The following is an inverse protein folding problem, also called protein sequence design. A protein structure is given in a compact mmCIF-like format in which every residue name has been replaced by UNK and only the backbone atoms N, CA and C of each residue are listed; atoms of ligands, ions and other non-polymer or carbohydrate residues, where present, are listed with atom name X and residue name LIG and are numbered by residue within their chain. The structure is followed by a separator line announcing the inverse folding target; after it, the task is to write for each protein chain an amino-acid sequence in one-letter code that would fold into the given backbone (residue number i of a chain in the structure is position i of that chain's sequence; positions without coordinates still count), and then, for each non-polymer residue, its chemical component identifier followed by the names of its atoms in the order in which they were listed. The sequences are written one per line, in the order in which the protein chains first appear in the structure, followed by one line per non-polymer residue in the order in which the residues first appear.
data_IF_710639820870
#
_entry.id   IF_710639820870
#
_cell.length_a   1.000
_cell.length_b   1.000
_cell.length_c   1.000
_cell.angle_alpha   90.00
_cell.angle_beta   90.00
_cell.angle_gamma   90.00
#
_symmetry.space_group_name_H-M   'P 1'
#
loop_
_entity.id
_entity.type
_entity.pdbx_description
1 polymer ?
#
# COMPACT_ATOMS: atom_id res chain seq x y z
N UNK A 1 33.74 -3.20 9.19
CA UNK A 1 32.07 -2.73 9.12
C UNK A 1 31.70 -2.48 9.96
N UNK A 2 30.61 -1.49 10.18
CA UNK A 2 30.36 -1.02 11.28
C UNK A 2 29.43 -1.52 12.16
N UNK A 3 29.39 -1.56 13.59
CA UNK A 3 28.73 -2.93 14.00
C UNK A 3 28.00 -1.80 15.36
N UNK A 4 26.42 -2.13 15.29
CA UNK A 4 25.35 -1.43 16.17
C UNK A 4 24.81 -2.45 17.11
N UNK A 5 24.70 -2.49 18.22
CA UNK A 5 23.45 -2.95 18.94
C UNK A 5 22.67 -2.26 19.31
N UNK A 6 21.31 -2.57 19.13
CA UNK A 6 20.18 -1.91 19.70
C UNK A 6 19.31 -2.93 20.95
N UNK A 7 19.25 -1.93 21.87
CA UNK A 7 19.03 -2.19 23.04
C UNK A 7 17.19 -1.93 22.95
N UNK A 8 16.69 -3.72 23.16
CA UNK A 8 15.10 -3.12 22.84
C UNK A 8 14.17 -3.08 24.22
N UNK A 9 13.07 -2.30 24.43
CA UNK A 9 12.66 -2.55 25.89
C UNK A 9 11.78 -3.80 25.33
N UNK A 10 11.21 -3.62 24.36
CA UNK A 10 10.32 -4.86 24.04
C UNK A 10 10.56 -4.83 22.06
N UNK A 11 10.50 -6.51 21.90
CA UNK A 11 10.76 -6.20 20.11
C UNK A 11 9.54 -7.58 20.06
N UNK A 12 8.83 -6.76 18.51
CA UNK A 12 8.30 -7.97 17.64
C UNK A 12 9.47 -8.31 16.52
N UNK A 13 8.83 -9.73 16.42
CA UNK A 13 10.08 -10.18 15.46
C UNK A 13 9.32 -10.10 13.46
N UNK A 14 8.23 -10.20 13.73
CA UNK A 14 7.50 -9.98 12.90
C UNK A 14 7.05 -11.29 12.47
N UNK A 15 7.09 -12.37 13.40
CA UNK A 15 6.38 -13.41 13.16
C UNK A 15 5.69 -14.05 14.46
N UNK A 16 5.97 -13.54 15.28
CA UNK A 16 5.63 -14.66 16.43
C UNK A 16 4.40 -13.18 17.44
N UNK A 17 3.18 -14.48 17.60
CA UNK A 17 2.31 -13.40 18.56
C UNK A 17 2.75 -13.06 19.83
N UNK A 18 3.73 -12.73 19.96
CA UNK A 18 3.99 -11.95 21.18
C UNK A 18 5.19 -10.61 21.32
N UNK A 19 5.16 -9.68 21.98
CA UNK A 19 6.13 -9.02 22.26
C UNK A 19 7.35 -9.56 23.63
N UNK A 20 8.60 -9.74 23.17
CA UNK A 20 9.50 -10.10 23.64
C UNK A 20 10.17 -9.00 24.74
N UNK A 21 10.57 -8.99 26.07
CA UNK A 21 10.91 -8.17 26.82
C UNK A 21 12.25 -8.16 26.84
N UNK A 22 13.45 -7.08 26.77
CA UNK A 22 14.51 -7.17 26.80
C UNK A 22 15.56 -7.72 26.05
N UNK A 23 15.48 -7.63 24.28
CA UNK A 23 15.88 -8.15 23.80
C UNK A 23 16.81 -7.40 23.14
N UNK A 24 18.08 -7.71 22.32
CA UNK A 24 19.05 -7.12 21.67
C UNK A 24 18.95 -7.45 19.62
N UNK A 25 19.67 -6.80 19.00
CA UNK A 25 19.63 -6.93 17.57
C UNK A 25 20.96 -6.03 17.44
N UNK A 26 21.71 -6.93 17.30
CA UNK A 26 23.48 -6.89 17.11
C UNK A 26 23.10 -6.81 15.10
N UNK A 27 23.93 -5.94 14.92
CA UNK A 27 23.98 -5.17 13.41
C UNK A 27 25.35 -4.95 12.76
N UNK A 28 25.46 -5.96 11.64
CA UNK A 28 26.72 -5.49 11.00
C UNK A 28 26.27 -5.36 9.46
N UNK A 29 27.16 -4.03 9.59
CA UNK A 29 26.57 -3.30 7.97
C UNK A 29 25.15 -2.94 7.55
N UNK A 30 24.78 -3.37 7.09
CA UNK A 30 23.36 -3.52 6.28
C UNK A 30 22.42 -4.68 6.56
N UNK A 31 23.07 -5.36 7.53
CA UNK A 31 22.05 -6.86 7.91
C UNK A 31 22.21 -6.95 9.02
N UNK A 32 21.23 -7.98 9.79
CA UNK A 32 21.00 -8.06 11.00
C UNK A 32 22.10 -9.43 11.42
N UNK A 33 22.66 -9.60 12.36
CA UNK A 33 23.97 -10.85 12.57
C UNK A 33 23.50 -11.45 14.08
N UNK A 34 22.59 -11.01 14.26
CA UNK A 34 22.10 -11.68 15.58
C UNK A 34 20.79 -11.31 16.27
N UNK A 35 19.88 -11.64 16.62
CA UNK A 35 18.62 -11.75 17.92
C UNK A 35 18.90 -12.30 19.09
N UNK A 36 18.87 -11.36 20.24
CA UNK A 36 19.09 -12.50 21.57
C UNK A 36 18.96 -11.36 22.42
N UNK A 37 19.78 -12.35 23.59
CA UNK A 37 20.42 -11.87 24.57
C UNK A 37 21.57 -11.63 25.38
N UNK A 38 22.07 -10.64 26.20
CA UNK A 38 23.40 -10.76 25.97
C UNK A 38 24.36 -10.61 24.98
N UNK A 39 23.90 -10.54 23.84
CA UNK A 39 24.99 -10.77 22.67
C UNK A 39 26.45 -9.95 22.72
N UNK A 40 27.01 -11.11 22.36
CA UNK A 40 28.37 -10.62 22.21
C UNK A 40 28.56 -9.36 21.48
N UNK A 41 29.60 -7.98 21.89
CA UNK A 41 29.75 -7.08 21.22
C UNK A 41 31.46 -6.73 21.39
N UNK A 42 31.88 -6.05 20.30
CA UNK A 42 33.00 -5.72 20.21
C UNK A 42 33.32 -4.44 20.72
N UNK A 43 34.34 -4.06 21.26
CA UNK A 43 34.68 -2.23 21.96
C UNK A 43 34.15 -1.20 21.06
N UNK A 44 34.48 -1.38 19.59
CA UNK A 44 34.24 -0.76 18.75
C UNK A 44 32.64 -0.70 18.09
N UNK A 45 31.82 -1.08 19.24
CA UNK A 45 30.47 -1.25 19.02
C UNK A 45 29.38 -0.50 19.29
N UNK A 46 28.81 0.68 18.45
CA UNK A 46 27.53 1.75 18.89
C UNK A 46 26.56 1.33 19.23
N UNK A 47 25.95 1.72 20.51
CA UNK A 47 24.96 0.83 21.34
C UNK A 47 23.96 2.35 21.02
N UNK A 48 22.91 1.65 20.85
CA UNK A 48 21.80 2.58 20.49
C UNK A 48 20.35 1.79 21.62
N UNK A 49 20.23 2.53 23.07
CA UNK A 49 18.89 2.40 24.09
C UNK A 49 17.51 3.19 23.24
N UNK A 50 17.41 1.97 22.66
CA UNK A 50 15.12 1.86 23.05
C UNK A 50 14.86 1.09 24.01
N UNK A 51 15.30 1.15 25.18
CA UNK A 51 14.90 0.13 26.28
C UNK A 51 13.21 0.97 26.52
N UNK A 52 13.18 2.16 26.35
CA UNK A 52 11.60 2.43 26.80
C UNK A 52 11.05 2.54 25.42
N UNK A 53 11.04 1.70 24.27
CA UNK A 53 10.58 1.37 22.97
C UNK A 53 9.79 -0.10 22.36
N UNK A 54 9.47 -0.20 21.79
CA UNK A 54 9.11 -1.66 20.84
C UNK A 54 9.67 -1.74 19.55
N UNK A 55 10.19 -2.25 20.00
CA UNK A 55 11.26 -2.69 18.37
C UNK A 55 10.52 -3.35 17.45
N UNK A 56 10.26 -3.25 16.21
CA UNK A 56 10.05 -4.10 15.43
C UNK A 56 10.73 -3.91 13.93
N UNK A 57 10.72 -4.66 13.07
CA UNK A 57 10.97 -4.68 11.55
C UNK A 57 10.33 -3.23 11.22
N UNK A 58 11.00 -2.94 10.17
CA UNK A 58 10.73 -1.30 9.42
C UNK A 58 9.26 -2.21 8.75
N UNK A 59 8.07 -0.97 8.69
CA UNK A 59 6.51 -1.14 8.46
C UNK A 59 6.89 -1.03 6.89
N UNK A 60 5.96 -1.61 6.08
CA UNK A 60 5.65 -1.67 4.98
C UNK A 60 4.73 -1.07 4.59
N UNK A 61 4.07 -0.52 3.48
CA UNK A 61 2.46 0.08 2.98
C UNK A 61 2.22 -0.56 2.02
N UNK A 62 1.80 -2.10 1.76
CA UNK A 62 1.09 -2.07 0.32
C UNK A 62 0.64 -1.59 -0.56
N UNK A 63 0.15 -0.19 0.16
CA UNK A 63 -1.08 0.46 -1.06
C UNK A 63 -1.02 1.88 -0.89
N UNK A 64 -0.31 2.38 -1.38
CA UNK A 64 -0.14 3.77 -1.53
C UNK A 64 -0.26 4.35 -2.40
N UNK A 65 -0.27 5.62 -2.97
CA UNK A 65 -0.15 6.54 -3.85
C UNK A 65 0.29 7.55 -3.76
N UNK A 66 1.92 7.19 -3.85
CA UNK A 66 2.87 7.87 -3.65
C UNK A 66 3.15 9.83 -4.27
N UNK A 67 2.32 9.20 -5.52
CA UNK A 67 2.70 10.50 -6.18
C UNK A 67 1.01 11.70 -6.13
N UNK A 68 0.49 11.16 -5.29
CA UNK A 68 -0.73 11.90 -5.05
C UNK A 68 -0.47 12.77 -3.56
N UNK A 69 1.00 13.28 -3.03
CA UNK A 69 1.25 13.99 -2.98
C UNK A 69 1.05 15.53 -1.74
N UNK A 70 -0.17 16.05 -2.65
CA UNK A 70 -1.34 17.35 -2.27
C UNK A 70 -2.42 17.13 -2.71
N UNK A 71 -3.21 16.36 -1.46
CA UNK A 71 -4.56 16.05 -1.43
C UNK A 71 -6.01 17.26 -1.73
N UNK A 72 -5.35 18.43 -2.16
CA UNK A 72 -6.54 19.86 -2.22
C UNK A 72 -6.00 20.10 -3.08
N UNK A 73 -5.09 19.93 -4.16
CA UNK A 73 -4.98 20.09 -5.48
C UNK A 73 -4.84 18.79 -6.24
N UNK A 74 -5.14 17.82 -5.99
CA UNK A 74 -4.69 16.24 -6.52
C UNK A 74 -5.24 16.54 -7.90
N UNK A 75 -6.83 16.55 -8.06
CA UNK A 75 -7.13 16.61 -9.59
C UNK A 75 -6.72 17.57 -10.26
N UNK A 76 -6.27 19.30 -9.84
CA UNK A 76 -5.89 19.75 -10.83
C UNK A 76 -4.07 19.31 -11.22
N UNK A 77 -3.48 18.93 -10.60
CA UNK A 77 -2.33 18.27 -10.25
C UNK A 77 -1.63 17.36 -11.07
N UNK A 78 -3.22 16.31 -11.20
CA UNK A 78 -3.16 14.92 -12.56
C UNK A 78 -3.17 15.62 -13.72
N UNK A 79 -3.64 16.62 -14.48
CA UNK A 79 -4.58 17.23 -15.01
C UNK A 79 -2.84 18.02 -15.92
N UNK A 80 -2.22 19.03 -14.96
CA UNK A 80 -1.79 19.96 -15.35
C UNK A 80 -0.28 20.23 -15.07
N UNK A 81 0.02 19.32 -13.71
CA UNK A 81 1.30 19.06 -13.39
C UNK A 81 2.34 18.64 -14.37
N UNK A 82 3.63 18.57 -14.46
CA UNK A 82 4.36 17.64 -15.07
C UNK A 82 4.86 16.71 -14.32
N UNK A 83 5.20 15.48 -15.20
CA UNK A 83 5.75 14.16 -14.54
C UNK A 83 6.81 14.35 -13.46
N UNK A 84 8.18 15.55 -14.22
CA UNK A 84 9.06 16.00 -13.36
C UNK A 84 8.62 16.80 -11.74
N UNK A 85 7.75 16.74 -11.66
CA UNK A 85 7.41 17.38 -10.71
C UNK A 85 6.79 16.33 -9.64
N UNK A 86 5.68 15.35 -9.77
CA UNK A 86 5.02 14.35 -9.80
C UNK A 86 6.19 13.27 -9.11
N UNK A 87 7.28 13.48 -10.03
CA UNK A 87 8.81 12.17 -9.62
C UNK A 87 8.82 13.00 -8.20
N UNK A 88 8.87 14.41 -8.22
CA UNK A 88 9.74 14.93 -7.10
C UNK A 88 8.82 14.93 -5.64
N UNK A 89 7.43 14.45 -5.61
CA UNK A 89 6.27 14.61 -5.05
C UNK A 89 6.27 13.35 -4.42
N UNK A 90 6.61 12.20 -5.72
CA UNK A 90 6.57 10.84 -4.84
C UNK A 90 8.34 10.74 -3.78
N UNK A 91 8.72 11.02 -4.30
CA UNK A 91 10.02 11.49 -3.38
C UNK A 91 10.22 12.11 -2.21
N UNK A 92 9.27 13.02 -2.26
CA UNK A 92 8.96 13.65 -0.91
C UNK A 92 7.94 12.70 -0.12
N UNK A 93 7.30 12.15 -0.63
CA UNK A 93 6.24 11.44 0.10
C UNK A 93 7.28 10.30 0.52
N UNK A 94 8.10 9.32 0.02
CA UNK A 94 9.09 8.26 0.11
C UNK A 94 9.61 8.67 1.33
N UNK A 95 10.25 9.91 1.56
CA UNK A 95 11.11 10.60 2.84
C UNK A 95 10.54 10.47 4.10
N UNK A 96 9.47 11.28 4.06
CA UNK A 96 8.34 11.54 5.24
C UNK A 96 7.83 10.02 5.47
N UNK A 97 7.31 8.95 4.75
CA UNK A 97 7.11 7.43 5.18
C UNK A 97 8.24 6.62 5.64
N UNK A 98 9.73 7.05 4.94
CA UNK A 98 10.37 6.53 5.99
C UNK A 98 10.75 7.16 7.23
N UNK A 99 11.21 8.28 7.36
CA UNK A 99 11.03 9.23 9.19
C UNK A 99 9.57 8.65 9.97
N UNK A 100 8.64 8.04 9.59
CA UNK A 100 7.82 8.03 10.32
C UNK A 100 7.29 6.53 10.60
N UNK A 101 8.85 5.58 9.50
CA UNK A 101 9.19 4.28 10.35
C UNK A 101 8.66 3.18 9.03
N UNK A 102 8.09 3.73 7.97
CA UNK A 102 7.89 3.07 7.15
C UNK A 102 8.85 2.69 5.86
N UNK A 103 9.48 1.57 6.09
CA UNK A 103 10.96 1.53 5.18
C UNK A 103 10.58 1.13 3.98
N UNK A 104 9.38 0.70 3.65
CA UNK A 104 9.07 0.26 2.20
C UNK A 104 7.37 0.41 1.91
N UNK A 105 7.77 0.69 0.73
CA UNK A 105 5.88 0.88 0.09
C UNK A 105 5.93 0.39 -1.16
N UNK A 106 4.47 -0.02 -1.19
CA UNK A 106 4.18 -0.57 -2.69
C UNK A 106 3.33 0.38 -3.34
N UNK A 107 3.34 0.94 -4.95
CA UNK A 107 2.52 1.86 -5.40
C UNK A 107 1.69 0.84 -6.35
N UNK A 108 0.47 0.71 -5.88
CA UNK A 108 -0.39 0.18 -7.35
C UNK A 108 -0.86 0.61 -8.16
N UNK A 109 -0.24 1.32 -8.32
CA UNK A 109 -0.87 2.19 -9.78
C UNK A 109 -0.56 3.71 -9.48
N UNK A 110 0.53 4.68 -10.53
CA UNK A 110 0.66 5.53 -10.13
C UNK A 110 -0.66 6.78 -10.67
N UNK A 111 -0.70 7.60 -10.27
CA UNK A 111 -2.17 8.74 -10.38
C UNK A 111 -1.34 9.64 -11.72
N UNK A 112 -0.23 9.65 -12.01
CA UNK A 112 0.68 9.41 -13.55
C UNK A 112 0.54 9.29 -14.60
N UNK A 113 -0.51 9.67 -15.52
CA UNK A 113 -1.06 8.28 -16.28
C UNK A 113 0.21 8.42 -17.59
N UNK A 114 1.08 9.18 -17.73
CA UNK A 114 1.82 9.47 -19.12
C UNK A 114 2.92 8.98 -18.91
N UNK A 115 3.74 8.49 -17.86
CA UNK A 115 5.04 8.06 -17.91
C UNK A 115 5.39 8.00 -16.82
N UNK A 116 7.01 7.30 -16.58
CA UNK A 116 7.47 6.36 -16.14
C UNK A 116 8.35 6.61 -14.94
N UNK A 117 7.93 8.08 -14.25
CA UNK A 117 8.73 8.68 -13.73
C UNK A 117 9.30 8.25 -12.35
N UNK A 118 8.23 7.28 -11.59
CA UNK A 118 8.41 6.31 -10.29
C UNK A 118 9.20 5.36 -10.59
N UNK A 119 9.50 4.44 -11.36
CA UNK A 119 11.28 3.70 -11.78
C UNK A 119 12.44 4.90 -11.89
N UNK A 120 12.36 5.88 -11.90
CA UNK A 120 13.44 6.60 -11.44
C UNK A 120 13.94 7.22 -10.53
N UNK A 121 12.80 7.57 -9.75
CA UNK A 121 12.69 7.50 -8.06
C UNK A 121 12.92 6.61 -7.07
N UNK A 122 12.38 5.12 -7.83
CA UNK A 122 13.23 4.18 -6.92
C UNK A 122 14.30 4.13 -7.15
N UNK A 123 15.18 4.09 -8.30
CA UNK A 123 15.93 4.07 -8.80
C UNK A 123 17.28 4.83 -7.79
N UNK A 124 16.40 6.31 -8.07
CA UNK A 124 17.43 7.26 -7.37
C UNK A 124 17.95 7.13 -5.64
N UNK A 125 16.91 6.28 -5.24
CA UNK A 125 16.68 6.27 -3.46
C UNK A 125 17.69 4.43 -3.27
N UNK A 126 17.64 3.40 -4.72
CA UNK A 126 18.17 2.27 -4.37
C UNK A 126 19.78 2.63 -4.52
N UNK A 127 20.61 3.73 -5.34
CA UNK A 127 21.43 4.26 -5.74
C UNK A 127 22.09 4.89 -4.30
N UNK A 128 21.20 5.52 -3.34
CA UNK A 128 21.49 6.32 -2.47
C UNK A 128 21.40 7.78 -2.99
N UNK A 129 21.11 8.16 -3.42
CA UNK A 129 21.18 9.65 -4.33
C UNK A 129 20.45 9.97 -3.50
N UNK A 130 19.18 9.70 -2.94
CA UNK A 130 18.19 10.40 -2.20
C UNK A 130 17.75 9.29 -1.12
N UNK A 131 17.28 10.05 -0.09
CA UNK A 131 16.50 9.20 1.02
C UNK A 131 15.24 9.07 0.85
N UNK A 132 14.64 8.04 1.15
CA UNK A 132 13.24 7.13 1.21
C UNK A 132 12.72 6.07 1.57
N UNK A 133 11.75 5.54 1.62
CA UNK A 133 11.33 4.39 1.81
C UNK A 133 11.62 3.78 0.38
N UNK A 134 12.07 2.29 0.70
CA UNK A 134 11.71 1.49 -0.80
C UNK A 134 10.71 1.96 -1.63
N UNK A 135 10.37 1.49 -2.99
CA UNK A 135 9.64 1.06 -3.73
C UNK A 135 9.33 0.46 -4.79
N UNK A 136 7.94 -0.42 -4.13
CA UNK A 136 8.03 -1.54 -5.62
C UNK A 136 6.50 -1.17 -6.08
N UNK A 137 6.64 -0.95 -7.22
CA UNK A 137 5.97 0.18 -8.27
C UNK A 137 4.93 -0.74 -9.26
N UNK A 138 3.54 -0.64 -9.80
CA UNK A 138 3.47 -0.47 -10.81
C UNK A 138 3.02 0.58 -11.36
N UNK A 139 3.04 0.79 -12.90
CA UNK A 139 2.64 2.26 -13.06
C UNK A 139 1.27 2.60 -13.62
N UNK A 140 0.31 3.53 -14.34
CA UNK A 140 -0.50 3.95 -14.30
C UNK A 140 -1.55 2.17 -14.37
N UNK A 141 -2.83 2.14 -13.49
CA UNK A 141 -3.63 0.80 -13.11
C UNK A 141 -4.21 1.07 -15.10
N UNK A 142 -4.41 -0.90 -15.44
CA UNK A 142 -4.82 -0.82 -16.46
C UNK A 142 -5.93 -0.92 -16.31
N UNK A 143 -7.12 -0.01 -17.20
CA UNK A 143 -8.15 -0.01 -17.36
C UNK A 143 -8.84 0.25 -18.51
N UNK A 144 -10.40 1.07 -18.42
CA UNK A 144 -11.10 0.98 -20.11
C UNK A 144 -11.81 2.72 -19.88
N UNK A 145 -11.90 2.89 -21.05
CA UNK A 145 -12.67 4.38 -21.51
C UNK A 145 -13.59 4.57 -20.59
N UNK A 146 -13.97 5.63 -19.88
CA UNK A 146 -15.55 5.24 -19.36
C UNK A 146 -15.53 4.37 -17.97
N UNK A 147 -14.29 3.85 -17.14
CA UNK A 147 -13.61 3.22 -16.01
C UNK A 147 -13.08 3.86 -15.02
N UNK A 148 -13.15 3.66 -13.89
CA UNK A 148 -12.45 4.15 -12.69
C UNK A 148 -11.33 4.90 -12.26
N UNK A 149 -10.43 4.47 -13.26
CA UNK A 149 -9.19 5.25 -13.55
C UNK A 149 -9.11 6.63 -15.03
N UNK A 150 -10.52 6.61 -15.27
CA UNK A 150 -10.36 7.41 -16.71
C UNK A 150 -10.51 8.55 -16.07
N UNK A 151 -9.84 9.37 -15.86
CA UNK A 151 -10.06 10.79 -15.23
C UNK A 151 -10.26 11.94 -16.27
N UNK A 152 -9.95 11.47 -17.62
CA UNK A 152 -11.04 12.62 -18.83
C UNK A 152 -12.55 12.74 -18.67
N UNK A 153 -13.20 11.42 -17.21
CA UNK A 153 -14.85 12.00 -17.43
C UNK A 153 -14.91 13.15 -16.64
N UNK A 154 -13.73 13.61 -15.89
CA UNK A 154 -13.85 15.05 -15.15
C UNK A 154 -14.09 16.02 -15.77
N UNK A 155 -13.48 15.84 -17.25
CA UNK A 155 -13.60 16.44 -18.31
C UNK A 155 -14.31 16.96 -19.51
N UNK A 156 -15.59 16.22 -19.38
CA UNK A 156 -16.42 15.62 -20.04
C UNK A 156 -17.21 16.61 -20.80
N UNK A 157 -17.31 17.97 -19.35
CA UNK A 157 -17.93 19.42 -20.41
C UNK A 157 -17.30 19.91 -21.32
N UNK A 158 -15.84 19.35 -21.38
CA UNK A 158 -15.34 20.24 -22.65
C UNK A 158 -14.52 18.99 -23.46
N UNK A 159 -14.90 18.09 -24.56
CA UNK A 159 -15.37 16.67 -25.08
C UNK A 159 -13.33 16.69 -25.77
N UNK A 160 -13.42 18.22 -26.41
CA UNK A 160 -11.73 18.15 -26.92
C UNK A 160 -10.66 17.95 -25.64
N UNK A 161 -10.74 18.14 -24.65
CA UNK A 161 -9.77 18.42 -23.96
C UNK A 161 -9.92 17.05 -23.57
N UNK A 162 -11.48 16.53 -23.34
CA UNK A 162 -11.03 14.79 -22.67
C UNK A 162 -10.59 13.62 -23.45
N UNK A 163 -10.74 14.12 -24.85
CA UNK A 163 -10.05 13.03 -25.92
C UNK A 163 -8.45 13.88 -25.91
N UNK A 164 -7.54 14.55 -25.91
CA UNK A 164 -6.68 14.95 -25.98
C UNK A 164 -6.32 14.36 -24.68
N UNK A 165 -6.64 14.33 -23.29
CA UNK A 165 -6.35 13.85 -22.44
C UNK A 165 -6.07 12.21 -22.43
N UNK A 166 -7.30 11.67 -22.77
CA UNK A 166 -7.35 10.43 -22.82
C UNK A 166 -6.72 9.55 -24.17
N UNK A 167 -6.31 10.38 -24.98
CA UNK A 167 -5.38 9.86 -26.49
C UNK A 167 -3.72 9.30 -25.29
N UNK A 168 -3.86 10.37 -24.62
CA UNK A 168 -2.36 10.20 -24.14
C UNK A 168 -1.91 8.98 -22.87
N UNK A 169 -3.05 8.77 -22.22
CA UNK A 169 -3.11 7.67 -21.09
C UNK A 169 -2.59 6.62 -21.24
N UNK A 170 -1.82 5.98 -20.65
CA UNK A 170 -0.98 4.81 -20.87
C UNK A 170 -2.15 3.38 -19.81
N UNK A 171 -2.41 2.66 -20.89
CA UNK A 171 -2.80 1.28 -20.03
C UNK A 171 -4.17 1.43 -20.12
N UNK A 172 -5.11 2.76 -20.63
CA UNK A 172 -6.28 2.18 -20.89
C UNK A 172 -6.54 2.43 -22.43
N UNK A 173 -7.86 1.22 -22.21
CA UNK A 173 -8.16 0.71 -23.56
C UNK A 173 -9.43 -0.55 -23.78
N UNK A 174 -8.91 -1.03 -24.46
CA UNK A 174 -10.25 -2.00 -25.23
C UNK A 174 -9.38 -2.88 -25.47
N UNK A 175 -9.78 -4.45 -25.41
CA UNK A 175 -9.71 -5.83 -26.30
C UNK A 175 -8.28 -6.28 -25.52
N UNK A 176 -8.42 -8.02 -25.67
CA UNK A 176 -7.29 -8.28 -24.96
C UNK A 176 -5.93 -8.52 -25.64
N UNK A 177 -5.71 -7.87 -26.66
CA UNK A 177 -4.38 -7.72 -27.47
C UNK A 177 -4.22 -6.48 -26.96
N UNK A 178 -5.02 -5.41 -26.87
CA UNK A 178 -4.36 -3.93 -26.41
C UNK A 178 -3.55 -4.09 -24.98
N UNK A 179 -4.63 -4.80 -24.20
CA UNK A 179 -4.00 -5.10 -22.74
C UNK A 179 -2.51 -6.38 -22.43
N UNK A 180 -2.62 -7.11 -23.67
CA UNK A 180 -1.24 -8.02 -23.65
C UNK A 180 -0.18 -6.90 -23.94
N UNK A 181 -0.54 -5.97 -24.85
CA UNK A 181 0.52 -4.50 -24.92
C UNK A 181 0.96 -4.04 -24.33
N UNK A 182 -0.07 -2.93 -23.06
CA UNK A 182 0.01 -2.44 -22.07
C UNK A 182 1.09 -3.12 -21.20
N UNK A 183 0.70 -4.64 -21.05
CA UNK A 183 1.48 -5.38 -19.88
C UNK A 183 3.22 -5.64 -20.28
N UNK A 184 3.36 -6.10 -21.39
CA UNK A 184 4.45 -6.12 -22.06
C UNK A 184 4.90 -4.35 -21.85
N UNK A 185 4.18 -3.33 -21.92
CA UNK A 185 4.89 -2.37 -22.47
C UNK A 185 5.31 -1.61 -20.61
N UNK A 186 4.78 -2.14 -19.86
CA UNK A 186 5.01 -1.48 -18.46
C UNK A 186 6.00 -2.55 -17.73
N UNK A 187 6.09 -3.62 -18.12
CA UNK A 187 7.05 -4.61 -18.30
C UNK A 187 8.63 -4.00 -18.44
N UNK A 188 8.37 -3.88 -19.64
CA UNK A 188 9.58 -3.38 -20.52
C UNK A 188 10.40 -1.69 -19.45
N UNK A 189 9.52 -1.22 -18.73
CA UNK A 189 9.63 0.35 -18.02
C UNK A 189 10.22 0.21 -16.90
N UNK A 190 9.99 -1.44 -16.43
CA UNK A 190 10.61 -2.00 -15.07
C UNK A 190 8.83 -2.10 -13.99
N UNK A 191 7.72 -2.37 -14.60
CA UNK A 191 6.76 -2.12 -13.67
C UNK A 191 7.27 -3.61 -13.14
N UNK A 192 7.20 -3.78 -11.74
CA UNK A 192 7.13 -5.28 -10.61
C UNK A 192 6.17 -6.13 -10.50
N UNK A 193 5.41 -5.44 -10.62
CA UNK A 193 3.32 -6.18 -10.75
C UNK A 193 2.85 -5.71 -11.84
N UNK A 194 1.69 -5.88 -11.73
CA UNK A 194 0.67 -5.32 -12.51
C UNK A 194 -0.59 -5.20 -11.70
N UNK A 195 -1.01 -4.03 -12.26
CA UNK A 195 -2.60 -3.49 -11.41
C UNK A 195 -3.98 -3.00 -12.28
N UNK A 196 -4.83 -3.76 -12.40
CA UNK A 196 -6.26 -3.59 -12.74
C UNK A 196 -6.96 -3.02 -12.13
N UNK A 197 -8.03 -1.96 -13.12
CA UNK A 197 -9.52 -1.61 -12.64
C UNK A 197 -10.03 -2.45 -12.58
N UNK A 198 -10.81 -3.67 -11.95
CA UNK A 198 -11.54 -4.54 -12.33
C UNK A 198 -12.68 -4.50 -12.03
N UNK A 199 -13.29 -3.53 -10.77
CA UNK A 199 -14.64 -3.03 -11.09
C UNK A 199 -14.58 -1.27 -10.72
N UNK A 200 -15.48 -0.91 -11.40
CA UNK A 200 -15.56 0.56 -10.83
C UNK A 200 -15.70 0.61 -9.37
N UNK A 201 -15.98 2.61 -9.00
CA UNK A 201 -15.92 2.85 -7.62
C UNK A 201 -16.45 3.61 -7.20
N UNK A 202 -16.31 4.55 -5.71
CA UNK A 202 -17.11 5.54 -5.04
C UNK A 202 -16.39 6.47 -6.03
N UNK A 203 -15.51 7.01 -5.96
CA UNK A 203 -14.87 8.35 -6.33
C UNK A 203 -15.04 8.55 -7.80
N UNK A 204 -15.72 7.75 -8.65
CA UNK A 204 -15.49 7.92 -10.24
C UNK A 204 -17.28 8.41 -10.56
N UNK A 205 -17.77 9.51 -11.69
CA UNK A 205 -19.04 10.19 -11.02
C UNK A 205 -19.72 8.95 -12.60
N UNK A 206 -19.29 8.22 -13.27
CA UNK A 206 -19.97 7.75 -13.99
C UNK A 206 -19.88 6.01 -14.35
N UNK A 207 -19.43 5.25 -13.23
CA UNK A 207 -19.32 4.19 -13.03
C UNK A 207 -19.91 3.68 -11.53
N UNK A 208 -19.94 2.50 -10.84
CA UNK A 208 -20.66 1.89 -9.62
C UNK A 208 -19.80 0.82 -8.76
N UNK A 209 -19.47 1.13 -7.93
CA UNK A 209 -18.00 -0.03 -7.07
C UNK A 209 -19.07 -1.49 -7.37
N UNK A 210 -20.12 -2.19 -8.10
CA UNK A 210 -20.12 -3.00 -8.55
C UNK A 210 -20.21 -3.31 -10.04
N UNK A 211 -19.86 -2.00 -10.95
CA UNK A 211 -19.59 -2.28 -12.80
C UNK A 211 -18.16 -3.30 -12.84
N UNK A 212 -19.07 -4.20 -13.10
CA UNK A 212 -17.10 -5.31 -13.52
C UNK A 212 -16.62 -4.36 -14.77
N UNK A 213 -15.31 -4.30 -15.14
CA UNK A 213 -14.97 -3.08 -16.07
C UNK A 213 -14.66 -3.70 -17.28
N UNK A 214 -13.62 -4.75 -16.93
CA UNK A 214 -13.34 -5.72 -18.20
C UNK A 214 -14.17 -7.16 -18.57
N UNK A 215 -13.80 -7.48 -19.57
CA UNK A 215 -14.38 -8.35 -19.81
C UNK A 215 -13.39 -9.79 -19.65
N UNK A 216 -14.27 -10.86 -19.74
CA UNK A 216 -13.23 -12.16 -19.03
C UNK A 216 -11.90 -12.28 -19.89
N UNK A 217 -12.05 -12.16 -21.01
CA UNK A 217 -11.03 -12.26 -22.37
C UNK A 217 -9.79 -11.05 -22.33
N UNK A 218 -10.48 -10.03 -21.28
CA UNK A 218 -9.14 -9.13 -21.22
C UNK A 218 -8.43 -9.37 -20.02
N UNK A 219 -9.57 -9.85 -18.70
CA UNK A 219 -8.75 -9.87 -17.66
C UNK A 219 -7.37 -11.37 -17.84
N UNK A 220 -8.13 -12.10 -18.94
CA UNK A 220 -7.12 -13.12 -19.10
C UNK A 220 -5.70 -12.94 -19.89
N UNK A 221 -6.43 -11.92 -20.75
CA UNK A 221 -5.17 -11.38 -21.68
C UNK A 221 -4.20 -10.98 -20.34
N UNK A 222 -4.03 -10.01 -19.23
CA UNK A 222 -3.41 -9.22 -18.41
C UNK A 222 -2.67 -10.22 -17.52
N UNK A 223 -3.83 -11.32 -17.07
CA UNK A 223 -3.10 -12.17 -15.79
C UNK A 223 -2.07 -13.00 -16.50
N UNK A 224 -2.47 -13.76 -17.58
CA UNK A 224 -1.69 -14.82 -18.22
C UNK A 224 -0.39 -14.13 -18.93
N UNK A 225 -0.29 -12.65 -19.47
CA UNK A 225 0.79 -11.63 -19.96
C UNK A 225 1.32 -12.05 -18.68
N UNK A 226 0.82 -10.90 -17.65
CA UNK A 226 1.58 -10.89 -16.27
C UNK A 226 2.72 -12.20 -15.78
N UNK A 227 2.13 -13.16 -16.03
CA UNK A 227 2.89 -14.03 -15.78
C UNK A 227 3.28 -14.54 -15.61
N UNK A 228 3.37 -15.13 -17.66
CA UNK A 228 4.32 -15.19 -18.63
C UNK A 228 5.70 -14.59 -18.35
N UNK A 229 5.55 -13.45 -17.98
CA UNK A 229 6.64 -12.13 -17.33
C UNK A 229 7.40 -12.28 -16.15
N UNK A 230 6.75 -13.33 -15.44
CA UNK A 230 7.07 -13.65 -14.06
C UNK A 230 6.70 -12.08 -13.41
N UNK A 231 5.31 -11.16 -13.56
CA UNK A 231 5.47 -10.39 -12.75
C UNK A 231 3.42 -10.74 -12.13
N UNK A 232 3.78 -10.27 -10.97
CA UNK A 232 2.28 -11.05 -9.82
C UNK A 232 1.17 -9.79 -10.71
N UNK A 233 -0.22 -9.96 -10.24
CA UNK A 233 -1.00 -9.03 -10.97
C UNK A 233 -2.01 -8.91 -9.67
N UNK A 234 -2.43 -7.54 -9.50
CA UNK A 234 -3.25 -7.31 -8.56
C UNK A 234 -4.82 -7.17 -9.39
N UNK A 235 -5.56 -6.49 -8.25
CA UNK A 235 -6.63 -5.78 -8.99
C UNK A 235 -7.79 -5.05 -7.73
N UNK A 236 -7.99 -3.71 -8.31
CA UNK A 236 -9.11 -2.88 -7.27
C UNK A 236 -10.82 -3.60 -8.10
N UNK A 237 -10.62 -3.76 -6.89
CA UNK A 237 -12.23 -4.97 -7.06
C UNK A 237 -13.30 -4.54 -5.79
N UNK A 238 -14.30 -4.38 -5.80
CA UNK A 238 -15.29 -4.14 -4.68
C UNK A 238 -16.46 -5.66 -4.77
N UNK A 239 -17.14 -5.61 -6.24
CA UNK A 239 -17.94 -6.65 -6.27
C UNK A 239 -17.60 -8.01 -5.61
N UNK A 240 -17.98 -9.28 -4.96
CA UNK A 240 -18.17 -10.04 -4.84
C UNK A 240 -17.72 -11.02 -6.34
N UNK A 241 -18.97 -10.93 -7.09
CA UNK A 241 -18.74 -11.44 -8.45
C UNK A 241 -17.70 -11.33 -9.18
N UNK A 242 -17.44 -10.36 -9.40
CA UNK A 242 -16.06 -9.89 -9.72
C UNK A 242 -14.93 -10.60 -9.41
N UNK A 243 -14.76 -10.60 -7.77
CA UNK A 243 -13.68 -10.92 -6.88
C UNK A 243 -13.38 -12.74 -7.72
N UNK A 244 -14.53 -13.39 -7.25
CA UNK A 244 -14.93 -14.73 -7.68
C UNK A 244 -14.11 -15.02 -8.75
N UNK A 245 -14.45 -14.23 -10.08
CA UNK A 245 -14.58 -14.31 -11.45
C UNK A 245 -12.90 -14.40 -11.37
N UNK A 246 -11.97 -13.39 -10.75
CA UNK A 246 -10.49 -13.03 -10.72
C UNK A 246 -10.16 -14.02 -9.93
N UNK A 247 -10.61 -15.03 -9.12
CA UNK A 247 -10.19 -15.87 -8.66
C UNK A 247 -10.15 -17.34 -9.21
N UNK A 248 -10.85 -17.35 -9.99
CA UNK A 248 -10.82 -18.31 -11.07
C UNK A 248 -10.16 -18.26 -12.22
N UNK A 249 -9.60 -17.45 -12.74
CA UNK A 249 -8.27 -16.87 -13.58
C UNK A 249 -6.68 -17.19 -12.23
N UNK A 250 -6.82 -17.24 -11.34
CA UNK A 250 -5.71 -17.09 -10.45
C UNK A 250 -4.64 -15.84 -10.34
N UNK A 251 -5.68 -14.94 -10.21
CA UNK A 251 -5.01 -13.84 -9.86
C UNK A 251 -4.47 -14.01 -8.39
N UNK A 252 -2.63 -13.23 -8.22
CA UNK A 252 -2.02 -13.03 -7.42
C UNK A 252 -2.20 -12.54 -5.84
N UNK A 253 -3.23 -11.24 -6.37
CA UNK A 253 -3.86 -10.60 -5.19
C UNK A 253 -5.47 -9.33 -5.15
N UNK A 254 -5.54 -8.85 -4.62
CA UNK A 254 -6.69 -7.74 -4.45
C UNK A 254 -6.51 -6.50 -3.93
N UNK A 255 -7.20 -5.48 -4.26
CA UNK A 255 -7.09 -4.48 -3.16
C UNK A 255 -8.86 -4.20 -2.46
N UNK A 256 -9.16 -3.46 -1.39
CA UNK A 256 -10.19 -3.49 -1.23
C UNK A 256 -10.85 -4.41 -1.03
N UNK A 257 -11.85 -5.03 -1.32
CA UNK A 257 -12.52 -5.91 -1.33
C UNK A 257 -13.84 -5.61 -0.60
N UNK A 258 -13.87 -4.56 -1.16
CA UNK A 258 -14.92 -3.51 0.38
C UNK A 258 -16.40 -3.83 0.51
N UNK A 259 -17.07 -4.43 -0.22
CA UNK A 259 -17.99 -5.29 -0.51
C UNK A 259 -18.87 -7.25 -0.28
N UNK A 260 -16.82 -7.47 0.07
CA UNK A 260 -16.74 -8.99 0.32
C UNK A 260 -17.97 -9.60 1.00
N UNK A 261 -18.52 -10.88 0.82
CA UNK A 261 -19.17 -11.66 1.03
C UNK A 261 -18.68 -12.59 1.81
N UNK A 262 -19.38 -13.80 2.49
CA UNK A 262 -18.53 -14.71 3.22
C UNK A 262 -18.00 -15.88 2.38
N UNK A 263 -18.87 -16.08 1.12
CA UNK A 263 -18.50 -17.40 -0.06
C UNK A 263 -17.43 -16.76 -0.40
N UNK A 264 -17.16 -15.19 -0.86
CA UNK A 264 -16.30 -14.74 -1.99
C UNK A 264 -14.79 -14.94 -0.64
N UNK A 265 -15.04 -14.80 0.71
CA UNK A 265 -13.40 -14.86 1.61
C UNK A 265 -13.55 -16.20 1.72
N UNK A 266 -14.34 -17.47 1.87
CA UNK A 266 -13.89 -18.68 2.06
C UNK A 266 -13.06 -18.90 0.47
N UNK A 267 -13.47 -18.34 -0.53
CA UNK A 267 -12.58 -18.33 -1.82
C UNK A 267 -11.38 -18.09 -1.59
N UNK A 268 -10.97 -16.77 -1.49
CA UNK A 268 -9.71 -16.55 -1.45
C UNK A 268 -8.71 -17.06 -0.19
N UNK A 269 -9.48 -18.31 0.94
CA UNK A 269 -8.84 -18.73 1.77
C UNK A 269 -8.50 -20.39 1.22
N UNK A 270 -9.25 -20.95 0.11
CA UNK A 270 -9.03 -21.62 -0.66
C UNK A 270 -7.61 -21.50 -1.82
N UNK A 271 -7.74 -20.61 -2.33
CA UNK A 271 -6.66 -20.18 -3.59
C UNK A 271 -5.21 -19.22 -2.99
N UNK A 272 -5.46 -19.01 -1.36
CA UNK A 272 -4.02 -18.38 -0.94
C UNK A 272 -4.18 -16.76 -1.52
N UNK A 273 -4.70 -16.13 -2.26
CA UNK A 273 -4.97 -14.81 -2.92
C UNK A 273 -4.87 -14.04 -1.31
N UNK A 274 -3.85 -13.04 -2.06
CA UNK A 274 -4.23 -12.10 -0.76
C UNK A 274 -4.93 -10.97 -0.72
N UNK A 275 -5.30 -9.90 -0.05
CA UNK A 275 -6.16 -9.46 -0.17
C UNK A 275 -5.46 -8.06 0.89
N UNK A 276 -5.74 -6.75 0.15
CA UNK A 276 -4.79 -5.40 0.61
C UNK A 276 -6.43 -4.82 0.84
N UNK A 277 -7.18 -4.54 2.52
CA UNK A 277 -8.45 -4.36 2.50
C UNK A 277 -7.89 -2.78 1.89
N UNK A 278 -7.34 -1.85 2.97
CA UNK A 278 -7.60 -0.22 2.94
C UNK A 278 -8.26 0.21 3.76
N UNK A 279 -8.65 -0.23 4.64
CA UNK A 279 -9.78 0.40 5.46
C UNK A 279 -9.69 1.72 5.96
N UNK A 280 -8.77 2.82 5.61
CA UNK A 280 -8.79 4.01 5.78
C UNK A 280 -9.53 4.90 5.25
N UNK A 281 -9.79 4.60 3.77
CA UNK A 281 -10.59 5.53 3.23
C UNK A 281 -12.42 5.52 3.49
N UNK A 282 -12.11 4.09 3.87
CA UNK A 282 -13.73 3.30 3.85
C UNK A 282 -14.41 3.51 5.85
N UNK A 283 -13.39 3.65 6.36
CA UNK A 283 -13.57 4.47 7.76
C UNK A 283 -14.23 5.53 8.18
N UNK A 284 -13.38 6.71 7.21
CA UNK A 284 -14.12 8.00 7.22
C UNK A 284 -15.23 8.27 6.32
N UNK A 285 -15.16 7.32 5.67
CA UNK A 285 -16.93 6.89 4.76
C UNK A 285 -18.49 6.40 5.81
N UNK A 286 -17.76 5.38 6.24
CA UNK A 286 -18.63 4.83 7.24
C UNK A 286 -19.38 5.89 8.40
N UNK A 287 -18.38 6.69 8.79
CA UNK A 287 -18.42 7.40 9.94
C UNK A 287 -18.65 8.66 9.93
N UNK A 288 -18.80 9.51 8.21
CA UNK A 288 -18.56 10.64 8.17
C UNK A 288 -20.51 11.42 7.97
N UNK A 289 -20.37 12.15 9.44
CA UNK A 289 -21.52 12.94 9.83
C UNK A 289 -22.00 13.62 8.44
N UNK A 290 -23.27 14.19 8.85
CA UNK A 290 -24.30 14.37 7.61
C UNK A 290 -23.75 15.78 7.33
N UNK A 291 -22.94 16.58 7.89
CA UNK A 291 -22.58 17.95 7.50
C UNK A 291 -21.36 18.00 7.02
N UNK A 292 -20.46 16.90 7.18
CA UNK A 292 -19.71 16.97 6.24
C UNK A 292 -20.03 15.47 4.82
N UNK A 293 -20.50 15.00 4.91
CA UNK A 293 -21.28 14.44 3.67
C UNK A 293 -22.11 15.25 2.90
N UNK A 294 -22.99 16.36 3.17
CA UNK A 294 -23.28 17.19 2.40
C UNK A 294 -22.12 18.26 1.32
N UNK A 295 -20.94 18.17 2.34
CA UNK A 295 -19.88 19.10 1.27
C UNK A 295 -18.95 18.22 0.26
N UNK A 296 -19.93 16.56 0.19
CA UNK A 296 -19.42 15.65 -0.98
C UNK A 296 -20.23 15.98 -2.43
N UNK A 297 -19.61 15.43 -3.54
CA UNK A 297 -20.22 15.48 -4.62
C UNK A 297 -21.70 14.76 -4.45
N UNK A 298 -23.36 15.39 -5.22
CA UNK A 298 -23.81 14.15 -4.54
C UNK A 298 -24.09 12.83 -4.93
N UNK A 299 -22.98 12.68 -6.32
CA UNK A 299 -23.12 10.95 -6.70
C UNK A 299 -22.39 10.41 -5.52
N UNK A 300 -21.27 11.04 -5.14
CA UNK A 300 -20.60 10.47 -4.03
C UNK A 300 -21.41 10.13 -2.91
N UNK A 301 -22.30 10.87 -2.30
CA UNK A 301 -23.06 11.04 -1.06
C UNK A 301 -24.04 10.08 -1.51
N UNK A 302 -25.02 9.89 -2.78
CA UNK A 302 -25.80 8.50 -3.11
C UNK A 302 -25.44 7.28 -3.16
N UNK A 303 -23.48 7.13 -3.52
CA UNK A 303 -23.24 5.60 -3.42
C UNK A 303 -23.18 5.41 -1.92
N UNK A 304 -22.12 5.98 -1.11
CA UNK A 304 -22.28 6.38 0.17
C UNK A 304 -23.18 5.66 1.27
N UNK A 305 -24.77 6.66 0.85
CA UNK A 305 -25.41 5.79 1.77
C UNK A 305 -25.75 4.52 1.50
N UNK A 306 -26.16 4.14 -0.01
CA UNK A 306 -26.37 3.21 -0.60
C UNK A 306 -25.39 1.75 -0.56
N UNK A 307 -24.53 2.54 0.21
CA UNK A 307 -23.59 0.70 0.44
C UNK A 307 -23.56 1.20 1.93
N UNK A 308 -23.04 2.01 3.01
CA UNK A 308 -22.80 2.05 3.86
C UNK A 308 -22.51 0.58 4.86
N UNK A 309 -23.68 0.27 5.06
CA UNK A 309 -23.93 -1.04 5.72
C UNK A 309 -23.13 -1.91 5.49
N UNK A 310 -23.33 -2.03 3.42
CA UNK A 310 -22.42 -3.66 3.43
C UNK A 310 -20.68 -3.13 3.76
N UNK A 311 -20.63 -2.01 3.39
CA UNK A 311 -18.78 -1.74 3.75
C UNK A 311 -18.70 -2.12 5.21
N UNK A 312 -19.31 -1.79 6.19
CA UNK A 312 -19.32 -2.41 7.50
C UNK A 312 -19.76 -3.64 7.43
N UNK A 313 -20.57 -4.65 6.82
CA UNK A 313 -20.76 -6.08 6.91
C UNK A 313 -19.08 -6.78 6.50
N UNK A 314 -19.16 -5.86 5.44
CA UNK A 314 -17.53 -6.47 4.36
C UNK A 314 -16.48 -6.48 5.36
N UNK A 315 -16.33 -5.59 5.93
CA UNK A 315 -15.05 -5.33 7.16
C UNK A 315 -15.49 -6.53 8.59
N UNK A 316 -16.45 -6.46 8.68
CA UNK A 316 -16.79 -7.79 9.54
C UNK A 316 -16.24 -9.26 9.11
N UNK A 317 -16.86 -9.74 7.70
CA UNK A 317 -16.07 -10.84 6.84
C UNK A 317 -15.05 -10.66 7.03
N UNK A 318 -13.97 -10.06 6.30
CA UNK A 318 -12.72 -9.63 6.10
C UNK A 318 -12.06 -9.51 7.33
N UNK A 319 -12.80 -9.09 8.88
CA UNK A 319 -11.88 -9.61 10.20
C UNK A 319 -12.11 -10.66 10.33
N UNK A 320 -13.10 -11.40 10.09
CA UNK A 320 -13.58 -12.81 10.99
C UNK A 320 -12.75 -13.67 10.19
N UNK A 321 -12.56 -14.01 8.74
CA UNK A 321 -11.66 -14.58 8.02
C UNK A 321 -10.29 -14.96 8.13
N UNK A 322 -9.57 -15.76 7.73
CA UNK A 322 -8.32 -16.13 7.53
C UNK A 322 -7.58 -15.60 6.29
N UNK A 323 -8.12 -14.96 5.33
CA UNK A 323 -7.54 -15.03 4.48
C UNK A 323 -5.66 -13.88 4.44
N UNK A 324 -5.14 -14.09 3.50
CA UNK A 324 -3.91 -13.76 3.77
C UNK A 324 -4.32 -12.19 3.90
N UNK A 325 -4.07 -11.40 4.73
CA UNK A 325 -4.11 -9.53 4.58
C UNK A 325 -3.18 -9.23 4.97
N UNK A 326 -2.38 -8.23 3.57
CA UNK A 326 -1.50 -6.96 3.67
C UNK A 326 -2.33 -5.69 4.26
N UNK A 327 -1.16 -5.12 5.27
CA UNK A 327 -1.80 -3.77 5.23
C UNK A 327 -1.39 -2.59 3.98
N UNK A 328 -2.34 -1.85 3.80
CA UNK A 328 -2.67 -0.93 3.08
C UNK A 328 -3.10 0.58 3.64
N UNK A 329 -2.81 1.50 2.86
CA UNK A 329 -3.68 2.67 3.26
C UNK A 329 -4.63 3.54 2.26
N UNK A 330 -3.75 3.03 1.14
CA UNK A 330 -4.87 4.07 0.11
C UNK A 330 -4.56 5.66 0.42
N UNK A 331 -4.02 5.91 0.93
CA UNK A 331 -4.18 7.50 1.13
C UNK A 331 -3.70 8.02 -0.04
N UNK A 332 -5.64 8.57 -0.45
CA UNK A 332 -5.55 9.50 -1.60
C UNK A 332 -6.71 10.41 -0.84
N UNK A 333 -6.66 11.85 -1.24
CA UNK A 333 -8.15 13.03 -0.86
C UNK A 333 -8.41 13.07 0.50
N UNK A 334 -7.57 12.13 1.50
CA UNK A 334 -8.05 12.60 2.79
C UNK A 334 -7.31 13.22 3.99
N UNK A 335 -6.05 12.41 3.96
CA UNK A 335 -4.57 12.71 4.97
C UNK A 335 -3.30 12.49 3.66
N UNK A 336 -2.33 12.81 4.20
CA UNK A 336 -1.18 13.05 3.51
C UNK A 336 -0.97 11.91 3.38
N UNK A 337 -0.60 11.22 1.81
CA UNK A 337 0.27 9.90 1.33
C UNK A 337 0.99 9.06 2.09
N UNK A 338 1.71 10.01 2.85
CA UNK A 338 2.64 9.62 4.00
C UNK A 338 2.75 9.04 5.62
N UNK A 339 1.49 9.32 6.07
CA UNK A 339 0.31 8.75 7.11
C UNK A 339 -0.05 7.60 7.16
N UNK A 340 0.87 7.13 6.75
CA UNK A 340 0.59 5.42 6.86
C UNK A 340 0.34 4.69 8.50
N UNK A 341 0.60 5.18 9.14
CA UNK A 341 0.11 4.44 10.55
C UNK A 341 -1.39 4.51 10.71
N UNK A 342 -2.18 5.95 10.24
CA UNK A 342 -3.39 5.81 10.20
C UNK A 342 -4.07 4.65 10.13
N UNK A 343 -4.01 3.91 8.69
CA UNK A 343 -4.25 2.42 8.64
C UNK A 343 -4.59 1.62 10.00
N UNK A 344 -3.84 2.03 10.68
CA UNK A 344 -3.25 0.55 12.03
C UNK A 344 -4.66 1.22 13.18
N UNK A 345 -4.98 2.30 13.14
CA UNK A 345 -6.40 2.85 13.94
C UNK A 345 -7.69 2.08 13.23
N UNK A 346 -7.64 2.02 12.05
CA UNK A 346 -8.58 1.60 11.82
C UNK A 346 -8.83 -0.54 11.82
N UNK A 347 -7.82 -0.54 11.73
CA UNK A 347 -7.79 -2.35 11.90
C UNK A 347 -7.98 -2.59 13.40
N UNK A 348 -7.37 -1.53 14.64
CA UNK A 348 -7.86 -2.08 16.02
C UNK A 348 -9.33 -1.77 16.12
N UNK A 349 -9.79 -0.53 15.88
CA UNK A 349 -11.73 -0.06 15.76
C UNK A 349 -12.33 -1.32 15.15
N UNK A 350 -11.50 -1.75 14.12
CA UNK A 350 -12.69 -2.53 13.62
C UNK A 350 -12.58 -4.28 14.79
N UNK A 351 -12.07 -4.29 15.62
CA UNK A 351 -11.33 -5.63 16.21
C UNK A 351 -10.76 -6.06 15.56
N UNK A 352 -9.71 -6.10 14.92
CA UNK A 352 -8.87 -7.02 14.74
C UNK A 352 -7.68 -7.46 15.82
N UNK A 353 -6.93 -8.42 15.81
CA UNK A 353 -5.72 -8.89 16.27
C UNK A 353 -4.76 -7.92 15.95
N UNK A 354 -4.11 -7.11 17.21
CA UNK A 354 -2.80 -6.59 16.50
C UNK A 354 -1.66 -7.17 16.01
N UNK A 355 -1.62 -8.01 16.05
CA UNK A 355 -0.56 -9.29 15.80
C UNK A 355 -0.74 -9.04 14.27
N UNK A 356 -2.03 -9.79 14.39
CA UNK A 356 -2.28 -9.70 12.46
C UNK A 356 -1.89 -8.45 12.04
N UNK A 357 -2.43 -7.42 12.38
CA UNK A 357 -2.28 -6.46 11.82
C UNK A 357 -0.63 -5.89 11.51
N UNK A 358 -0.06 -6.10 13.11
CA UNK A 358 1.87 -6.26 12.76
C UNK A 358 2.58 -6.77 11.98
N UNK A 359 2.01 -8.18 11.42
CA UNK A 359 2.50 -9.09 10.77
C UNK A 359 1.56 -8.50 9.37
N UNK A 360 0.55 -8.10 9.21
CA UNK A 360 0.41 -7.45 7.74
C UNK A 360 1.21 -6.70 7.63
N UNK A 361 1.44 -5.58 8.26
CA UNK A 361 2.39 -4.02 8.29
C UNK A 361 3.90 -4.96 7.75
N UNK A 362 4.18 -5.72 8.44
CA UNK A 362 5.60 -6.85 8.26
C UNK A 362 5.75 -7.63 7.29
N UNK A 363 5.82 -9.01 7.84
CA UNK A 363 6.67 -10.07 7.22
C UNK A 363 5.31 -10.73 6.03
N UNK A 364 4.42 -9.93 6.42
CA UNK A 364 3.29 -10.76 5.05
C UNK A 364 2.91 -9.43 4.05
N UNK A 365 3.64 -8.52 4.42
CA UNK A 365 3.74 -7.64 3.24
C UNK A 365 5.14 -7.76 2.43
N UNK A 366 5.92 -8.11 3.24
CA UNK A 366 7.49 -8.71 2.97
C UNK A 366 7.18 -9.88 1.54
N UNK A 367 6.16 -10.58 1.86
CA UNK A 367 5.68 -11.61 1.34
C UNK A 367 5.00 -11.34 -0.32
N UNK A 368 4.12 -10.55 0.30
CA UNK A 368 3.36 -10.16 -0.98
C UNK A 368 4.21 -9.06 -2.02
N UNK A 369 5.28 -8.32 -1.55
CA UNK A 369 6.10 -7.19 -2.46
C UNK A 369 6.94 -8.31 -2.97
N UNK A 370 7.16 -9.79 -2.42
CA UNK A 370 8.60 -10.13 -2.77
C UNK A 370 9.84 -9.64 -2.52
N UNK A 371 10.01 -8.83 -1.24
CA UNK A 371 10.69 -8.61 -0.07
C UNK A 371 11.46 -9.49 0.55
N UNK A 372 11.94 -10.45 0.10
CA UNK A 372 12.89 -11.88 0.88
C UNK A 372 13.39 -11.61 2.08
N UNK A 373 14.03 -10.50 2.19
CA UNK A 373 14.71 -9.94 3.39
C UNK A 373 14.58 -9.03 3.92
N UNK A 374 13.46 -8.36 4.23
CA UNK A 374 12.58 -7.81 5.39
C UNK A 374 11.67 -8.26 5.75
N UNK A 375 11.44 -7.23 6.59
CA UNK A 375 9.79 -7.60 7.16
C UNK A 375 10.12 -8.97 8.44
N UNK A 376 11.15 -9.35 8.59
CA UNK A 376 11.07 -9.55 10.10
C UNK A 376 12.94 -9.66 10.56
N UNK A 377 12.85 -9.34 11.80
CA UNK A 377 14.43 -9.27 12.46
C UNK A 377 14.74 -10.54 12.95
N UNK A 378 15.38 -11.06 11.72
CA UNK A 378 15.89 -12.35 11.86
C UNK A 378 17.75 -12.24 11.37
N UNK A 379 18.58 -13.09 11.61
CA UNK A 379 20.08 -13.48 11.40
C UNK A 379 19.90 -13.22 9.58
N UNK A 380 20.58 -12.57 9.05
CA UNK A 380 20.70 -12.42 7.35
C UNK A 380 20.12 -11.35 6.75
N UNK A 381 18.74 -11.06 7.33
CA UNK A 381 17.69 -10.01 6.88
C UNK A 381 18.30 -8.64 6.72
N UNK A 382 18.16 -7.69 6.06
CA UNK A 382 18.64 -6.49 6.24
C UNK A 382 17.93 -5.64 7.78
N UNK A 383 18.74 -4.74 7.98
CA UNK A 383 18.67 -3.80 8.99
C UNK A 383 17.57 -2.84 8.66
N UNK A 384 16.43 -3.27 8.29
CA UNK A 384 15.32 -2.21 8.04
C UNK A 384 14.27 -2.54 9.48
N UNK A 385 14.58 -1.33 10.19
CA UNK A 385 13.83 -1.64 11.92
C UNK A 385 13.54 -0.54 11.77
N UNK A 386 12.21 -0.14 12.67
CA UNK A 386 11.68 0.68 13.64
C UNK A 386 11.00 0.68 14.79
N UNK A 387 11.05 1.87 15.82
CA UNK A 387 11.08 1.60 17.07
C UNK A 387 9.57 2.46 17.64
N UNK A 388 8.75 2.30 18.30
CA UNK A 388 7.58 2.67 18.83
C UNK A 388 7.37 3.00 20.51
N UNK A 389 7.10 4.47 20.74
CA UNK A 389 7.23 4.78 22.39
C UNK A 389 5.60 4.03 22.80
N UNK A 390 4.83 4.06 21.99
CA UNK A 390 3.16 3.45 22.48
C UNK A 390 3.23 2.73 22.40
N UNK A 391 2.27 1.64 23.51
CA UNK A 391 1.59 0.47 23.48
C UNK A 391 0.79 0.03 21.89
N UNK A 392 1.92 -0.74 21.30
CA UNK A 392 1.34 -1.31 19.96
C UNK A 392 0.18 -2.48 19.90
N UNK A 393 0.16 -2.87 20.97
CA UNK A 393 -1.62 -3.42 21.29
C UNK A 393 -2.36 -3.03 21.70
N UNK A 394 -2.44 -1.83 22.10
CA UNK A 394 -3.78 -1.49 22.82
C UNK A 394 -3.71 0.62 22.87
N UNK A 395 -2.98 1.14 21.80
CA UNK A 395 -2.77 2.26 21.37
C UNK A 395 -3.33 2.53 20.24
N UNK A 396 -4.39 2.83 19.36
CA UNK A 396 -4.26 2.82 18.42
C UNK A 396 -3.57 3.68 17.22
N UNK A 397 -3.24 4.73 17.83
CA UNK A 397 -2.26 5.55 17.41
C UNK A 397 -0.85 5.45 17.29
N UNK A 398 -0.50 4.41 17.53
CA UNK A 398 0.88 3.31 18.13
C UNK A 398 1.85 3.77 16.91
N UNK A 399 1.58 3.73 15.99
CA UNK A 399 2.22 3.73 14.34
C UNK A 399 2.24 4.88 13.74
N UNK A 400 2.11 6.28 14.86
CA UNK A 400 2.11 7.36 14.67
C UNK A 400 3.25 7.88 15.52
N UNK A 401 3.52 7.33 16.36
CA UNK A 401 4.40 7.83 17.05
C UNK A 401 6.08 6.88 16.94
N UNK A 402 6.68 7.12 15.67
CA UNK A 402 7.75 6.18 15.40
C UNK A 402 9.11 7.02 16.19
N UNK A 403 9.81 6.51 17.05
CA UNK A 403 10.68 7.08 17.61
C UNK A 403 12.47 7.10 17.02
N UNK A 404 12.20 5.58 16.15
CA UNK A 404 13.75 5.38 15.79
C UNK A 404 13.20 4.58 14.39
N UNK A 405 14.06 4.86 13.55
CA UNK A 405 13.82 4.30 12.27
C UNK A 405 15.70 3.99 11.31
N UNK A 406 15.57 3.01 11.08
CA UNK A 406 16.49 2.72 10.13
C UNK A 406 16.19 1.45 8.91
N UNK A 407 16.77 2.25 8.07
CA UNK A 407 16.86 0.87 6.49
C UNK A 407 18.07 0.86 6.13
N UNK A 408 18.04 -0.15 5.45
CA UNK A 408 20.02 -0.90 5.29
C UNK A 408 20.87 -0.61 6.07
N UNK A 409 20.69 -1.02 7.54
CA UNK A 409 21.68 -0.34 8.54
C UNK A 409 21.87 1.02 8.70
N UNK A 410 21.16 2.23 7.98
CA UNK A 410 21.30 3.18 8.15
C UNK A 410 20.47 4.02 8.86
N UNK A 411 20.51 4.62 10.33
CA UNK A 411 19.52 5.24 10.98
C UNK A 411 18.86 6.26 9.96
N UNK A 412 17.82 7.05 10.31
CA UNK A 412 17.35 7.89 9.53
C UNK A 412 16.61 9.04 10.97
N UNK A 413 16.56 10.43 10.44
CA UNK A 413 15.50 11.28 11.43
C UNK A 413 13.83 10.76 11.39
N UNK A 414 13.56 10.89 12.73
CA UNK A 414 12.37 10.80 12.86
C UNK A 414 11.71 11.78 13.01
N UNK A 415 10.24 11.31 12.47
CA UNK A 415 8.80 12.50 12.40
C UNK A 415 7.85 11.93 13.18
N UNK A 416 7.17 12.49 13.79
CA UNK A 416 6.33 12.56 14.80
C UNK A 416 5.06 12.47 14.11
N UNK A 417 4.11 11.58 13.92
CA UNK A 417 2.42 11.71 12.95
C UNK A 417 1.61 12.29 13.74
N UNK A 418 1.59 12.48 14.64
CA UNK A 418 0.97 13.08 15.75
C UNK A 418 1.16 14.94 15.98
N UNK A 419 1.72 15.53 15.51
CA UNK A 419 2.46 16.80 15.04
C UNK A 419 1.44 17.54 14.04
N UNK A 420 0.87 16.55 13.30
CA UNK A 420 0.53 16.84 11.83
C UNK A 420 -0.92 17.25 12.19
#
# INVERSE_FOLDING_TARGET
MKTTLLLCGKLFDGVQESLQPQMEVLICGDRIEAVGRNLPRGEDCEIIDLSDATVTPGMIDAHVHADAFDNDTMFQETIFASSTYRALGTLHTAEHALRRGFTSLRLPGTIEPFDYGVADVARSIERGYFQGSRLVYSFGALGVPGGHTDLSQRLSENPLLAELYSSKVQGMGSGADFFRDAVRKQVKYGAQFIKIMASGGFASPHDGPEDKQLSDDEFRAIIETAHSLGRPCTAHVYAPYVMQCLLDMGIDGMEHGSLMDEATAERFEQTGTYLVPTFLPYEEIIHLDEAKLAKKEPVFQRKLRSYQKRLQDSRDVIRKSNIKLGYGTDLVAVYQPYENGREYACWLRSGMNPFRALKAATSVNAEILGLHDVGVLAPGKRADISAWRRDLLHDENALLDCTFVMKDGVQYQTECGLDA
#
